data_IF_045051963634
#
_entry.id   IF_045051963634
#
_cell.length_a   1.000
_cell.length_b   1.000
_cell.length_c   1.000
_cell.angle_alpha   90.00
_cell.angle_beta   90.00
_cell.angle_gamma   90.00
#
_symmetry.space_group_name_H-M   'P 1'
#
loop_
_entity.id
_entity.type
_entity.pdbx_description
1 polymer ?
#
# COMPACT_ATOMS: atom_id res chain seq x y z
N UNK A 1 1.77 28.71 -13.85
CA UNK A 1 2.37 29.62 -13.22
C UNK A 1 4.35 29.21 -12.99
N UNK A 2 5.43 29.52 -14.06
CA UNK A 2 6.61 29.14 -14.41
C UNK A 2 7.60 29.35 -12.71
N UNK A 3 7.00 30.36 -12.17
CA UNK A 3 7.26 30.83 -11.00
C UNK A 3 6.46 30.28 -9.45
N UNK A 4 5.20 29.64 -9.99
CA UNK A 4 4.51 28.95 -8.86
C UNK A 4 5.25 27.80 -8.09
N UNK A 5 4.50 27.17 -6.99
CA UNK A 5 4.97 25.85 -6.56
C UNK A 5 4.00 25.15 -6.30
N UNK A 6 4.14 23.59 -6.80
CA UNK A 6 3.49 22.62 -6.21
C UNK A 6 3.95 21.88 -5.02
N UNK A 7 3.07 21.60 -4.09
CA UNK A 7 2.94 20.68 -3.09
C UNK A 7 2.78 18.96 -3.40
N UNK A 8 3.53 18.56 -3.04
CA UNK A 8 3.47 17.10 -3.46
C UNK A 8 3.09 16.01 -2.07
N UNK A 9 2.21 15.13 -1.84
CA UNK A 9 2.13 14.35 -0.63
C UNK A 9 1.65 13.00 -1.44
N UNK A 10 2.66 12.08 -0.87
CA UNK A 10 2.45 10.72 -0.91
C UNK A 10 3.05 9.89 0.43
N UNK A 11 2.20 8.41 0.17
CA UNK A 11 2.66 7.67 1.35
C UNK A 11 4.30 7.32 1.48
N UNK A 12 4.75 7.17 2.24
CA UNK A 12 6.53 6.63 2.22
C UNK A 12 6.57 5.05 2.21
N UNK A 13 6.50 4.17 1.64
CA UNK A 13 6.76 2.83 1.20
C UNK A 13 7.91 2.10 1.90
N UNK A 14 8.87 2.95 2.41
CA UNK A 14 10.14 2.23 2.92
C UNK A 14 9.90 1.10 4.21
N UNK A 15 9.05 2.00 5.28
CA UNK A 15 8.65 0.89 5.98
C UNK A 15 7.95 -0.48 5.74
N UNK A 16 7.18 -0.38 4.72
CA UNK A 16 6.44 -1.73 4.58
C UNK A 16 7.22 -2.63 3.60
N UNK A 17 8.23 -2.09 3.18
CA UNK A 17 9.39 -2.48 2.07
C UNK A 17 10.28 -3.40 2.85
N UNK A 18 10.60 -3.06 4.23
CA UNK A 18 12.01 -3.34 4.96
C UNK A 18 11.21 -4.47 6.01
N UNK A 19 9.77 -4.41 6.26
CA UNK A 19 9.14 -5.09 6.96
C UNK A 19 7.96 -5.61 6.20
N UNK A 20 8.03 -7.10 5.47
CA UNK A 20 6.82 -6.86 4.93
C UNK A 20 5.62 -6.85 5.18
N UNK A 21 5.19 -5.69 4.98
CA UNK A 21 3.48 -4.82 5.48
C UNK A 21 2.79 -4.72 3.89
N UNK A 22 2.16 -5.51 3.90
CA UNK A 22 1.03 -5.99 2.50
C UNK A 22 -0.05 -5.30 2.81
N UNK A 23 -0.48 -4.43 3.80
CA UNK A 23 -1.48 -3.52 3.97
C UNK A 23 -1.03 -2.05 3.04
N UNK A 24 -0.15 -1.77 2.70
CA UNK A 24 0.48 -0.93 1.86
C UNK A 24 0.17 -0.88 0.65
N UNK A 25 -0.12 -2.42 -0.18
CA UNK A 25 -0.56 -2.73 -1.00
C UNK A 25 -2.05 -2.15 -1.15
N UNK A 26 -2.50 -1.10 -2.44
CA UNK A 26 -3.69 -0.58 -2.76
C UNK A 26 -4.19 -0.25 -4.11
N UNK A 27 -5.28 -0.90 -4.54
CA UNK A 27 -5.30 -1.08 -6.04
C UNK A 27 -5.32 0.25 -6.56
N UNK A 28 -5.39 1.75 -5.80
CA UNK A 28 -5.67 2.71 -6.54
C UNK A 28 -4.16 3.23 -6.77
N UNK A 29 -3.50 2.85 -6.02
CA UNK A 29 -2.09 3.50 -6.25
C UNK A 29 -1.15 2.89 -7.42
N UNK A 30 -1.37 3.45 -8.64
CA UNK A 30 -0.09 3.36 -9.36
C UNK A 30 1.26 3.22 -9.33
N UNK A 31 2.11 3.97 -8.17
CA UNK A 31 3.16 4.39 -7.97
C UNK A 31 3.07 3.91 -6.27
N UNK A 32 4.53 3.25 -6.02
CA UNK A 32 4.81 3.28 -4.73
C UNK A 32 6.28 4.27 -4.50
N UNK A 33 5.89 4.82 -3.15
CA UNK A 33 7.63 5.61 -3.19
C UNK A 33 7.93 5.77 -1.92
N UNK A 34 9.26 5.39 -2.10
CA UNK A 34 10.26 5.94 -0.90
C UNK A 34 11.10 7.43 -1.15
N UNK A 35 11.71 7.40 0.06
CA UNK A 35 12.36 9.07 -0.38
C UNK A 35 13.06 9.20 -1.67
N UNK A 36 13.78 7.91 -1.64
CA UNK A 36 14.54 8.01 -3.26
C UNK A 36 13.80 7.90 -4.37
N UNK A 37 12.92 7.13 -4.33
CA UNK A 37 12.10 7.13 -5.94
C UNK A 37 11.62 8.55 -6.21
N UNK A 38 10.81 8.92 -4.98
CA UNK A 38 10.02 10.51 -5.18
C UNK A 38 11.11 11.24 -5.72
N UNK A 39 12.27 11.98 -5.06
CA UNK A 39 12.74 12.62 -5.79
C UNK A 39 13.11 12.13 -7.05
N UNK A 40 13.67 11.19 -7.54
CA UNK A 40 13.92 10.82 -8.55
C UNK A 40 12.69 11.02 -9.51
N UNK A 41 11.38 10.89 -9.45
CA UNK A 41 10.01 10.88 -10.31
C UNK A 41 10.04 12.28 -10.59
N UNK A 42 10.03 13.61 -9.20
CA UNK A 42 9.87 14.85 -9.18
C UNK A 42 10.96 15.43 -10.49
N UNK A 43 12.27 14.82 -10.21
CA UNK A 43 13.37 15.42 -11.24
C UNK A 43 13.00 14.84 -12.93
N UNK A 44 11.89 13.78 -12.86
CA UNK A 44 12.06 13.07 -14.22
C UNK A 44 10.54 13.97 -14.69
N UNK A 45 9.99 14.12 -13.95
CA UNK A 45 8.57 14.98 -14.43
C UNK A 45 9.14 16.67 -14.50
N UNK A 46 10.45 16.95 -14.53
CA UNK A 46 11.23 18.37 -14.82
C UNK A 46 10.63 19.18 -13.82
N UNK A 47 11.05 18.65 -12.46
CA UNK A 47 10.78 19.52 -11.14
C UNK A 47 12.26 19.75 -10.44
N UNK A 48 12.27 21.26 -9.85
CA UNK A 48 13.13 21.46 -9.37
C UNK A 48 12.62 21.01 -7.73
N UNK A 49 13.75 20.46 -6.82
CA UNK A 49 12.71 20.30 -5.24
C UNK A 49 13.25 21.48 -4.41
N UNK A 50 12.41 21.79 -4.12
CA UNK A 50 12.60 23.37 -2.99
C UNK A 50 13.08 22.60 -1.52
N UNK A 51 12.10 21.99 -0.98
CA UNK A 51 11.74 21.30 0.51
C UNK A 51 11.28 20.11 0.27
N UNK A 52 12.07 19.25 0.86
CA UNK A 52 11.28 17.87 1.15
C UNK A 52 11.55 17.40 2.80
N UNK A 53 10.52 17.14 3.01
CA UNK A 53 9.89 16.81 4.53
C UNK A 53 9.77 14.94 4.51
N UNK A 54 9.77 14.33 5.70
CA UNK A 54 9.04 13.11 5.67
C UNK A 54 8.62 12.91 7.26
N UNK A 55 7.03 13.12 7.61
CA UNK A 55 6.40 12.59 8.83
C UNK A 55 6.18 11.40 8.98
N UNK A 56 6.68 10.95 10.03
CA UNK A 56 6.40 9.44 10.05
C UNK A 56 5.46 9.15 11.32
N UNK A 57 4.79 8.94 10.93
CA UNK A 57 3.03 8.69 11.82
C UNK A 57 3.35 6.97 12.15
N UNK A 58 2.38 6.44 13.20
CA UNK A 58 2.72 5.30 13.55
C UNK A 58 2.19 4.21 12.83
N UNK A 59 1.30 4.16 11.28
CA UNK A 59 0.76 3.69 11.36
C UNK A 59 1.03 3.68 9.03
N UNK A 60 1.27 5.12 8.79
CA UNK A 60 2.05 5.68 7.39
C UNK A 60 2.86 6.60 7.93
N UNK A 61 3.78 6.54 7.55
CA UNK A 61 5.00 7.84 7.05
C UNK A 61 4.22 8.23 5.94
N UNK A 62 4.42 9.65 5.93
CA UNK A 62 3.94 10.62 4.16
C UNK A 62 5.73 11.40 3.69
N UNK A 63 5.86 11.40 2.56
CA UNK A 63 6.71 12.23 1.88
C UNK A 63 6.18 13.44 1.65
N UNK A 64 6.48 14.92 1.82
CA UNK A 64 6.16 16.30 1.33
C UNK A 64 7.29 16.60 0.64
N UNK A 65 7.07 16.55 -0.93
CA UNK A 65 8.23 17.77 -1.59
C UNK A 65 7.44 18.95 -1.90
N UNK A 66 7.82 19.97 -1.86
CA UNK A 66 7.65 21.29 -2.55
C UNK A 66 8.75 21.89 -3.69
N UNK A 67 8.06 21.56 -4.62
CA UNK A 67 8.79 21.74 -6.04
C UNK A 67 8.22 23.03 -7.20
N UNK A 68 9.03 23.32 -8.12
CA UNK A 68 8.85 24.10 -8.95
C UNK A 68 9.14 24.01 -10.00
N UNK A 69 8.49 24.05 -11.55
CA UNK A 69 8.60 23.96 -12.59
C UNK A 69 9.89 23.81 -13.13
N UNK A 70 10.66 23.21 -13.71
CA UNK A 70 12.23 23.72 -14.19
C UNK A 70 12.27 23.30 -15.77
N UNK A 71 12.13 24.41 -16.38
CA UNK A 71 12.37 24.83 -17.82
C UNK A 71 13.53 24.12 -18.44
N UNK A 72 14.44 24.03 -17.25
CA UNK A 72 15.84 23.68 -17.94
C UNK A 72 15.84 22.34 -17.88
N UNK A 73 15.08 21.79 -17.22
CA UNK A 73 15.25 19.99 -17.40
C UNK A 73 13.93 19.94 -17.96
N UNK A 74 14.06 19.38 -19.74
CA UNK A 74 13.56 18.63 -20.16
C UNK A 74 13.02 17.82 -20.00
N UNK A 75 11.38 17.25 -19.83
CA UNK A 75 11.04 16.36 -19.11
C UNK A 75 11.97 14.89 -20.22
N UNK A 76 12.92 14.33 -19.29
CA UNK A 76 14.52 13.62 -20.33
C UNK A 76 13.69 12.94 -20.82
N UNK A 77 13.35 12.15 -21.62
CA UNK A 77 13.38 10.30 -22.07
C UNK A 77 14.35 9.70 -21.70
N UNK A 78 15.72 10.59 -20.94
CA UNK A 78 16.78 9.10 -20.07
C UNK A 78 16.97 9.97 -19.07
N UNK A 79 16.75 9.45 -18.01
CA UNK A 79 17.04 10.86 -16.48
C UNK A 79 18.50 9.05 -16.40
N UNK A 80 19.13 9.98 -16.20
CA UNK A 80 20.70 9.40 -15.51
C UNK A 80 20.21 9.05 -13.80
N UNK A 81 19.84 8.03 -14.20
CA UNK A 81 19.82 7.16 -12.45
C UNK A 81 20.70 7.06 -12.01
N UNK A 82 21.30 7.30 -10.72
CA UNK A 82 22.72 6.48 -10.21
C UNK A 82 22.10 4.82 -10.23
N UNK A 83 22.93 4.67 -10.38
CA UNK A 83 23.08 2.54 -10.52
C UNK A 83 23.11 2.47 -9.37
N UNK A 84 23.93 2.96 -8.28
CA UNK A 84 23.95 2.41 -6.70
C UNK A 84 22.66 2.31 -6.26
N UNK A 85 21.60 3.69 -6.61
CA UNK A 85 20.18 4.02 -6.01
C UNK A 85 19.38 2.98 -6.33
N UNK A 86 19.51 2.87 -7.51
CA UNK A 86 18.39 1.79 -8.38
C UNK A 86 18.59 0.25 -7.82
N UNK A 87 19.88 0.50 -7.98
CA UNK A 87 20.14 -1.26 -7.12
C UNK A 87 19.64 -1.46 -5.82
N UNK A 88 19.82 -0.04 -4.73
CA UNK A 88 19.49 -0.55 -3.15
C UNK A 88 18.00 -0.13 -3.49
N UNK A 89 17.26 0.11 -3.93
CA UNK A 89 15.58 0.20 -3.99
C UNK A 89 15.29 -1.16 -4.75
N UNK A 90 15.77 -1.58 -5.48
CA UNK A 90 15.10 -2.81 -6.12
C UNK A 90 15.42 -4.12 -4.87
N UNK A 91 16.86 -4.15 -4.47
CA UNK A 91 16.87 -5.17 -3.17
C UNK A 91 15.77 -4.60 -2.39
N UNK A 92 15.47 -3.58 -1.92
CA UNK A 92 14.46 -3.37 -1.08
C UNK A 92 12.62 -3.98 -1.28
N UNK A 93 12.66 -3.71 -2.77
CA UNK A 93 11.21 -4.23 -4.04
C UNK A 93 11.59 -5.84 -3.70
N UNK A 94 12.49 -6.16 -3.85
CA UNK A 94 12.57 -7.72 -4.41
C UNK A 94 12.34 -8.35 -2.81
N UNK A 95 13.03 -8.13 -1.71
CA UNK A 95 12.46 -8.46 -0.45
C UNK A 95 11.15 -8.84 0.35
N UNK A 96 10.26 -7.72 -0.45
CA UNK A 96 9.05 -7.45 -0.14
C UNK A 96 8.46 -8.86 -0.74
N UNK A 97 8.30 -9.44 -1.84
CA UNK A 97 7.35 -10.79 -2.82
C UNK A 97 7.57 -11.57 -1.95
N UNK A 98 9.12 -11.45 -1.68
CA UNK A 98 9.67 -13.04 -1.25
C UNK A 98 9.76 -13.34 0.36
N UNK A 99 8.55 -12.98 1.20
CA UNK A 99 7.99 -13.40 2.39
C UNK A 99 6.52 -13.72 2.13
N UNK A 100 6.06 -12.95 1.43
CA UNK A 100 4.32 -13.40 0.99
C UNK A 100 4.00 -14.83 1.00
N UNK A 101 4.40 -15.84 0.22
CA UNK A 101 4.22 -17.18 0.83
C UNK A 101 4.12 -17.94 1.41
N UNK A 102 5.13 -17.71 2.43
CA UNK A 102 5.28 -18.00 4.23
C UNK A 102 4.30 -17.43 4.90
N UNK A 103 4.32 -16.09 5.26
CA UNK A 103 3.18 -15.21 5.58
C UNK A 103 2.07 -15.73 5.12
N UNK A 104 1.02 -15.95 3.78
CA UNK A 104 0.00 -16.44 3.49
C UNK A 104 -0.21 -18.18 4.37
N UNK A 105 0.99 -18.69 4.26
CA UNK A 105 1.32 -20.40 4.80
C UNK A 105 0.39 -20.04 6.26
N UNK A 106 1.49 -19.40 7.19
CA UNK A 106 1.02 -19.25 8.72
C UNK A 106 -0.44 -18.26 8.79
N UNK A 107 -0.54 -17.24 8.33
CA UNK A 107 -2.16 -16.98 8.35
C UNK A 107 -3.02 -17.65 8.07
N UNK A 108 -3.06 -18.57 7.12
CA UNK A 108 -3.92 -19.57 6.73
C UNK A 108 -3.84 -21.39 7.90
N UNK A 109 -2.47 -21.20 8.42
CA UNK A 109 -2.30 -22.54 9.35
C UNK A 109 -3.39 -21.58 10.60
N UNK A 110 -2.65 -20.32 10.84
CA UNK A 110 -3.99 -20.19 12.40
C UNK A 110 -4.82 -20.16 12.18
N UNK A 111 -5.40 -19.15 11.15
CA UNK A 111 -7.26 -19.70 10.50
C UNK A 111 -7.92 -20.35 10.81
N UNK A 112 -7.22 -21.94 10.48
CA UNK A 112 -7.44 -22.91 10.34
C UNK A 112 -7.51 -23.98 11.63
N UNK A 113 -6.49 -23.26 12.33
CA UNK A 113 -7.00 -24.18 13.77
C UNK A 113 -8.23 -23.73 14.40
N UNK A 114 -8.94 -22.33 14.79
CA UNK A 114 -10.11 -21.93 15.09
C UNK A 114 -11.37 -22.51 14.00
N UNK A 115 -11.10 -22.85 12.84
CA UNK A 115 -12.15 -23.64 12.09
C UNK A 115 -11.99 -25.50 12.37
N UNK A 116 -11.02 -26.10 12.96
CA UNK A 116 -10.76 -27.00 13.98
C UNK A 116 -11.61 -27.35 15.07
N UNK A 117 -11.82 -26.78 15.85
CA UNK A 117 -12.40 -26.12 16.75
C UNK A 117 -13.93 -25.71 16.75
N UNK A 118 -14.84 -25.85 15.53
CA UNK A 118 -15.71 -25.72 14.99
C UNK A 118 -16.30 -24.18 15.08
N UNK A 119 -15.12 -23.03 15.58
CA UNK A 119 -15.54 -21.59 15.23
C UNK A 119 -16.02 -21.11 14.22
N UNK A 120 -16.70 -19.75 13.98
CA UNK A 120 -16.82 -19.49 13.11
C UNK A 120 -15.79 -17.91 13.07
N UNK A 121 -15.65 -17.82 11.80
CA UNK A 121 -14.80 -16.34 11.75
C UNK A 121 -14.81 -15.31 11.20
N UNK A 122 -14.91 -14.44 11.64
CA UNK A 122 -15.91 -12.87 11.11
C UNK A 122 -14.26 -11.99 10.93
N UNK A 123 -14.48 -10.93 9.93
CA UNK A 123 -13.54 -10.04 9.64
C UNK A 123 -14.69 -8.65 9.65
N UNK A 124 -13.74 -8.16 11.19
CA UNK A 124 -14.92 -6.79 11.11
C UNK A 124 -14.12 -5.41 10.39
N UNK A 125 -15.11 -4.58 9.76
CA UNK A 125 -14.93 -3.66 8.42
C UNK A 125 -14.39 -4.17 7.61
N UNK A 126 -15.36 -3.46 6.61
CA UNK A 126 -15.00 -4.13 4.83
C UNK A 126 -14.33 -2.71 4.16
N UNK A 127 -13.13 -2.03 4.65
CA UNK A 127 -12.67 -0.91 3.99
C UNK A 127 -11.41 -2.38 2.94
N UNK A 128 -10.52 -1.36 2.58
CA UNK A 128 -9.26 -1.41 1.78
C UNK A 128 -8.49 -3.02 2.87
N UNK A 129 -8.13 -2.57 3.15
CA UNK A 129 -7.36 -3.56 4.68
C UNK A 129 -7.73 -4.60 4.52
N UNK A 130 -9.15 -4.86 4.83
CA UNK A 130 -10.08 -6.16 4.56
C UNK A 130 -10.08 -6.72 3.35
N UNK A 131 -10.19 -6.40 2.33
CA UNK A 131 -10.08 -6.60 0.99
C UNK A 131 -9.01 -7.26 0.38
N UNK A 132 -7.70 -6.71 1.09
CA UNK A 132 -6.23 -6.95 0.62
C UNK A 132 -5.97 -7.70 1.63
N UNK A 133 -6.64 -7.83 3.02
CA UNK A 133 -5.87 -9.26 3.69
C UNK A 133 -6.92 -10.61 2.90
N UNK A 134 -8.10 -10.68 2.87
CA UNK A 134 -9.03 -11.57 2.50
C UNK A 134 -7.83 -11.92 0.78
N UNK A 135 -8.02 -10.97 -0.11
CA UNK A 135 -7.61 -11.88 -1.21
C UNK A 135 -5.88 -12.04 -1.72
N UNK A 136 -5.53 -11.46 -1.26
CA UNK A 136 -3.95 -11.31 -1.01
C UNK A 136 -3.72 -12.85 -0.28
N UNK A 137 -4.20 -13.20 0.90
CA UNK A 137 -3.71 -14.05 1.62
C UNK A 137 -4.75 -15.24 1.19
N UNK A 138 -5.58 -15.32 0.00
CA UNK A 138 -6.20 -15.93 -0.27
C UNK A 138 -7.07 -16.68 0.80
N UNK A 139 -7.44 -16.65 1.86
CA UNK A 139 -8.41 -16.83 3.13
C UNK A 139 -9.80 -16.66 2.97
N UNK A 140 -10.67 -16.36 1.73
CA UNK A 140 -11.63 -15.90 1.91
C UNK A 140 -12.78 -17.93 1.70
N UNK A 141 -12.10 -18.73 1.60
CA UNK A 141 -12.82 -19.42 2.06
C UNK A 141 -12.88 -19.61 3.90
N UNK A 142 -12.27 -19.18 4.74
CA UNK A 142 -11.73 -19.58 5.97
C UNK A 142 -12.57 -18.55 6.91
N UNK A 143 -13.33 -17.14 6.06
CA UNK A 143 -13.67 -16.78 6.88
C UNK A 143 -15.39 -16.58 6.53
N UNK A 144 -16.12 -16.75 7.59
CA UNK A 144 -18.09 -16.99 7.32
C UNK A 144 -18.48 -15.76 6.75
N UNK A 145 -18.34 -14.64 7.38
CA UNK A 145 -19.01 -13.35 7.29
C UNK A 145 -17.92 -12.19 7.73
N UNK A 146 -18.53 -10.65 6.88
CA UNK A 146 -17.49 -9.20 7.43
C UNK A 146 -18.63 -8.93 7.78
N UNK A 147 -18.52 -8.09 8.59
CA UNK A 147 -18.91 -7.18 9.58
C UNK A 147 -18.94 -5.88 9.35
N UNK A 148 -19.76 -5.17 8.98
CA UNK A 148 -19.22 -3.03 9.03
C UNK A 148 -20.64 -2.73 9.10
N UNK A 149 -20.76 -1.69 9.61
CA UNK A 149 -21.79 -0.79 10.24
C UNK A 149 -22.51 0.13 9.54
N UNK A 150 -21.71 0.03 8.25
CA UNK A 150 -22.27 1.21 7.37
C UNK A 150 -23.33 0.66 6.26
N UNK A 151 -24.23 1.63 7.21
CA UNK A 151 -25.52 0.97 5.65
C UNK A 151 -25.58 0.70 4.76
N UNK A 152 -24.94 1.59 4.14
CA UNK A 152 -24.22 1.51 2.49
C UNK A 152 -23.54 0.16 1.88
N UNK A 153 -23.17 -0.17 2.63
CA UNK A 153 -22.25 -1.93 2.33
C UNK A 153 -22.89 -3.04 3.05
N UNK A 154 -24.16 -2.67 4.05
CA UNK A 154 -24.96 -4.12 4.32
C UNK A 154 -25.55 -4.94 3.63
N UNK A 155 -25.67 -5.87 3.51
CA UNK A 155 -26.45 -7.04 2.38
C UNK A 155 -25.46 -6.87 0.51
N UNK A 156 -24.05 -5.86 0.95
CA UNK A 156 -23.28 -6.73 -0.26
C UNK A 156 -22.32 -7.16 -0.37
N UNK A 157 -21.44 -7.36 -1.14
CA UNK A 157 -20.15 -8.26 -1.18
C UNK A 157 -19.03 -7.79 -0.99
N UNK A 158 -17.88 -8.10 -0.60
CA UNK A 158 -16.87 -7.71 -0.34
C UNK A 158 -16.13 -8.06 -2.11
N UNK A 159 -15.27 -6.79 -2.49
CA UNK A 159 -14.66 -6.89 -3.56
C UNK A 159 -13.73 -8.64 -4.11
N UNK A 160 -13.60 -9.09 -4.67
CA UNK A 160 -12.85 -10.38 -4.68
C UNK A 160 -13.25 -11.62 -4.10
N UNK A 161 -13.32 -11.35 -3.08
CA UNK A 161 -14.10 -12.76 -2.10
C UNK A 161 -15.23 -13.43 -1.71
N UNK A 162 -16.26 -11.72 -2.55
CA UNK A 162 -17.41 -12.08 -2.48
C UNK A 162 -18.32 -12.65 -1.24
N UNK A 163 -17.45 -12.48 -0.05
CA UNK A 163 -17.96 -12.45 1.10
C UNK A 163 -18.85 -11.76 2.04
N UNK A 164 -20.23 -12.56 1.91
CA UNK A 164 -21.55 -11.05 2.52
C UNK A 164 -21.13 -10.47 3.62
N UNK A 165 -21.58 -8.72 3.70
CA UNK A 165 -21.20 -8.01 4.70
C UNK A 165 -22.47 -7.77 5.24
N UNK A 166 -22.17 -7.93 6.71
CA UNK A 166 -23.57 -8.20 7.54
C UNK A 166 -23.22 -7.29 8.66
N UNK A 167 -24.37 -6.60 9.10
CA UNK A 167 -24.06 -5.84 9.95
C UNK A 167 -23.66 -6.31 11.97
N UNK A 168 -23.09 -5.68 12.87
CA UNK A 168 -22.77 -6.10 13.84
C UNK A 168 -24.10 -6.64 14.73
N UNK A 169 -25.06 -6.20 14.44
CA UNK A 169 -26.41 -6.34 15.35
C UNK A 169 -27.20 -7.55 14.68
N UNK A 170 -26.38 -8.63 14.18
CA UNK A 170 -26.62 -9.85 13.66
C UNK A 170 -27.42 -11.13 15.20
#
# INVERSE_FOLDING_TARGET
>A
DPLGYIIFEVPDCSKGFKTPDYSTIWEEHTLYFTDATFKICLKAGGFSLQHFEKYNYPFESILIGIAQPNNNIKASKSLSINKKVLTNEMKKVRFFPSHLSKKQNSIKKFLKSFKKKDCNIAIFGTGHAACMFINLFGVKDLIDFAIDDNPNKIGFHMPGSKILICSSQL
#
